data_IF_267514177890
#
_entry.id   IF_267514177890
#
_cell.length_a   1.000
_cell.length_b   1.000
_cell.length_c   1.000
_cell.angle_alpha   90.00
_cell.angle_beta   90.00
_cell.angle_gamma   90.00
#
_symmetry.space_group_name_H-M   'P 1'
#
loop_
_entity.id
_entity.type
_entity.pdbx_description
1 polymer ?
#
# COMPACT_ATOMS: atom_id res chain seq x y z
N UNK A 1 3.53 11.33 -20.41
CA UNK A 1 4.61 10.57 -19.54
C UNK A 1 4.08 9.50 -19.57
N UNK A 2 5.04 8.47 -21.00
CA UNK A 2 5.29 7.14 -21.59
C UNK A 2 5.01 6.09 -20.54
N UNK A 3 3.58 5.58 -20.85
CA UNK A 3 3.16 4.63 -19.64
C UNK A 3 4.46 2.82 -20.36
N UNK A 4 4.99 2.24 -19.32
CA UNK A 4 5.73 1.88 -19.57
C UNK A 4 4.95 0.18 -20.16
N UNK A 5 5.20 -0.59 -21.06
CA UNK A 5 4.20 -2.11 -20.85
C UNK A 5 5.35 -2.99 -20.43
N UNK A 6 5.08 -3.32 -18.86
CA UNK A 6 5.64 -4.16 -18.73
C UNK A 6 5.66 -5.88 -19.02
N UNK A 7 4.70 -5.86 -19.84
CA UNK A 7 4.13 -7.26 -20.24
C UNK A 7 5.39 -7.49 -21.36
N UNK A 8 5.82 -8.96 -21.25
CA UNK A 8 6.89 -9.30 -22.23
C UNK A 8 6.00 -9.31 -24.09
N UNK A 9 5.82 -8.35 -24.51
CA UNK A 9 5.64 -8.82 -26.08
C UNK A 9 6.76 -8.53 -27.01
N UNK A 10 8.32 -8.69 -26.69
CA UNK A 10 9.17 -7.63 -27.70
C UNK A 10 10.17 -9.04 -27.27
N UNK A 11 10.99 -10.40 -27.64
CA UNK A 11 11.71 -10.91 -28.08
C UNK A 11 13.21 -10.38 -28.01
N UNK A 12 13.45 -8.65 -28.45
CA UNK A 12 14.82 -7.75 -28.53
C UNK A 12 15.06 -7.88 -27.43
N UNK A 13 14.25 -7.28 -26.28
CA UNK A 13 14.74 -6.73 -24.86
C UNK A 13 14.95 -7.96 -23.58
N UNK A 14 16.07 -8.56 -23.51
CA UNK A 14 16.38 -9.75 -22.01
C UNK A 14 16.05 -8.23 -20.85
N UNK A 15 15.60 -7.79 -20.91
CA UNK A 15 15.11 -6.64 -19.22
C UNK A 15 13.88 -7.81 -18.63
N UNK A 16 14.74 -8.22 -17.62
CA UNK A 16 13.61 -8.89 -16.70
C UNK A 16 12.59 -8.23 -15.43
N UNK A 17 11.46 -8.58 -15.00
CA UNK A 17 10.02 -7.62 -14.76
C UNK A 17 11.27 -6.84 -13.47
N UNK A 18 11.46 -7.45 -13.04
CA UNK A 18 12.39 -6.50 -11.56
C UNK A 18 12.95 -5.73 -12.06
N UNK A 19 14.16 -5.62 -13.35
CA UNK A 19 14.88 -4.47 -14.18
C UNK A 19 14.04 -3.36 -14.07
N UNK A 20 13.05 -4.14 -14.92
CA UNK A 20 11.88 -2.14 -15.67
C UNK A 20 10.83 -1.42 -14.28
N UNK A 21 11.16 -2.25 -13.07
CA UNK A 21 10.56 -1.87 -12.14
C UNK A 21 11.08 -0.95 -11.57
N UNK A 22 12.67 -1.71 -11.58
CA UNK A 22 13.39 -0.54 -10.46
C UNK A 22 14.18 0.92 -11.61
N UNK A 23 14.14 0.50 -13.08
CA UNK A 23 13.43 1.59 -13.74
C UNK A 23 12.62 2.80 -13.95
N UNK A 24 11.74 2.40 -13.93
CA UNK A 24 10.05 2.84 -13.57
C UNK A 24 10.24 3.52 -11.92
N UNK A 25 10.87 3.24 -10.95
CA UNK A 25 10.38 3.30 -9.90
C UNK A 25 11.52 4.96 -9.88
N UNK A 26 12.09 5.28 -11.15
CA UNK A 26 12.86 6.40 -11.12
C UNK A 26 13.51 7.02 -9.72
N UNK A 27 14.27 6.26 -9.51
CA UNK A 27 14.89 6.63 -7.97
C UNK A 27 16.09 7.68 -8.62
N UNK A 28 16.79 8.76 -7.84
CA UNK A 28 17.62 9.34 -8.69
C UNK A 28 18.93 8.61 -8.47
N UNK A 29 20.18 9.13 -9.25
CA UNK A 29 21.35 7.95 -9.20
C UNK A 29 22.14 8.21 -7.83
N UNK A 30 22.08 9.72 -7.02
CA UNK A 30 22.17 10.25 -5.98
C UNK A 30 22.26 8.87 -4.61
N UNK A 31 21.07 8.33 -4.59
CA UNK A 31 19.94 7.59 -3.89
C UNK A 31 20.89 5.86 -4.08
N UNK A 32 21.59 5.82 -5.39
CA UNK A 32 21.77 4.35 -5.71
C UNK A 32 23.28 4.08 -4.29
N UNK A 33 22.93 2.85 -3.35
CA UNK A 33 23.68 2.48 -2.36
C UNK A 33 24.57 1.26 -2.91
N UNK A 34 23.82 0.30 -3.92
CA UNK A 34 24.59 -0.52 -4.53
C UNK A 34 25.36 -1.80 -3.09
N UNK A 35 24.77 -1.91 -2.12
CA UNK A 35 25.44 -2.96 -1.05
C UNK A 35 25.24 -3.96 -0.93
N UNK A 36 25.68 -4.94 -0.64
CA UNK A 36 25.37 -6.51 -0.34
C UNK A 36 25.02 -6.65 0.93
N UNK A 37 23.72 -6.80 1.79
CA UNK A 37 23.53 -7.58 2.73
C UNK A 37 23.58 -8.86 3.10
N UNK A 38 24.76 -9.10 4.11
CA UNK A 38 25.11 -10.80 4.14
C UNK A 38 24.35 -11.63 4.97
N UNK A 39 23.70 -12.82 5.10
CA UNK A 39 23.19 -13.76 5.31
C UNK A 39 23.68 -13.85 6.89
N UNK A 40 25.47 -13.35 7.14
CA UNK A 40 25.64 -13.54 8.11
C UNK A 40 25.37 -12.04 8.94
N UNK A 41 25.18 -11.03 8.42
CA UNK A 41 24.93 -9.38 8.77
C UNK A 41 24.19 -9.91 9.70
N UNK A 42 23.12 -10.69 9.24
CA UNK A 42 21.24 -10.98 9.55
C UNK A 42 21.26 -11.40 10.65
N UNK A 43 22.27 -12.76 10.46
CA UNK A 43 22.10 -13.56 11.68
C UNK A 43 22.79 -13.38 13.05
N UNK A 44 23.89 -12.49 12.27
CA UNK A 44 24.61 -12.39 13.77
C UNK A 44 24.34 -10.99 14.81
N UNK A 45 23.90 -10.09 13.88
CA UNK A 45 23.60 -8.47 14.28
C UNK A 45 21.71 -8.61 14.91
N UNK A 46 21.00 -9.85 14.78
CA UNK A 46 19.94 -9.98 15.36
C UNK A 46 19.74 -11.15 16.18
N UNK A 47 18.66 -11.23 17.38
CA UNK A 47 18.02 -12.57 18.08
C UNK A 47 17.01 -13.22 17.34
N UNK A 48 17.43 -13.93 16.24
CA UNK A 48 16.67 -14.45 15.58
C UNK A 48 16.11 -15.99 16.00
N UNK A 49 15.30 -15.74 15.96
CA UNK A 49 14.33 -17.62 15.86
C UNK A 49 14.62 -18.77 14.96
N UNK A 50 15.05 -20.28 15.70
CA UNK A 50 15.22 -21.24 14.57
C UNK A 50 14.44 -21.05 13.78
N UNK A 51 13.52 -20.84 13.46
CA UNK A 51 12.62 -20.61 12.44
C UNK A 51 13.14 -19.74 11.37
N UNK A 52 13.29 -18.04 11.66
CA UNK A 52 14.21 -16.95 11.17
C UNK A 52 15.14 -17.79 10.38
N UNK A 53 16.06 -18.30 11.51
CA UNK A 53 17.50 -18.78 11.11
C UNK A 53 17.01 -19.39 9.77
N UNK A 54 16.42 -20.14 9.51
CA UNK A 54 16.21 -21.67 8.36
C UNK A 54 15.57 -20.51 7.34
N UNK A 55 14.80 -19.52 7.29
CA UNK A 55 14.33 -18.56 6.59
C UNK A 55 15.22 -17.92 5.66
N UNK A 56 16.73 -16.77 6.49
CA UNK A 56 17.88 -16.48 6.04
C UNK A 56 18.73 -17.73 4.83
N UNK A 57 18.86 -18.89 5.60
CA UNK A 57 20.12 -19.89 5.24
C UNK A 57 19.00 -20.48 3.96
N UNK A 58 18.06 -20.88 3.92
CA UNK A 58 17.22 -22.12 3.11
C UNK A 58 16.52 -21.51 2.08
N UNK A 59 15.80 -20.16 2.69
CA UNK A 59 14.90 -19.29 1.59
C UNK A 59 15.26 -18.10 0.51
N UNK A 60 16.04 -17.24 1.08
CA UNK A 60 17.16 -16.47 0.84
C UNK A 60 18.21 -16.64 0.11
N UNK A 61 18.07 -16.38 -1.32
CA UNK A 61 20.01 -16.49 -2.02
C UNK A 61 20.57 -15.15 -1.47
N UNK A 62 19.95 -13.94 -2.37
CA UNK A 62 20.98 -12.83 -1.49
C UNK A 62 19.95 -12.21 -1.40
N UNK A 63 20.60 -10.44 -0.67
CA UNK A 63 20.30 -9.57 -0.80
C UNK A 63 21.06 -7.93 -0.69
N UNK A 64 20.45 -7.50 -1.33
CA UNK A 64 21.00 -6.02 -1.91
C UNK A 64 20.09 -4.68 -1.36
N UNK A 65 20.97 -4.04 -0.81
CA UNK A 65 20.76 -2.94 -0.20
C UNK A 65 21.03 -1.75 -1.39
N UNK A 66 19.70 -1.53 -2.48
CA UNK A 66 19.89 -0.60 -3.99
C UNK A 66 19.97 0.14 -3.74
N UNK A 67 19.32 1.16 -3.22
CA UNK A 67 19.07 2.61 -2.78
C UNK A 67 18.30 2.60 -1.15
N UNK A 68 18.76 4.13 -1.00
CA UNK A 68 18.67 5.07 0.30
C UNK A 68 18.12 6.42 -0.37
N UNK A 69 16.86 6.76 0.47
CA UNK A 69 15.97 8.12 -0.13
C UNK A 69 16.38 8.82 1.33
N UNK A 70 17.02 9.55 1.45
CA UNK A 70 17.52 10.31 2.21
C UNK A 70 16.93 11.91 2.12
N UNK A 71 17.32 12.91 3.22
CA UNK A 71 16.91 14.80 2.57
C UNK A 71 18.35 15.08 1.84
N UNK A 72 19.12 14.35 2.20
CA UNK A 72 20.67 14.55 1.02
C UNK A 72 20.68 14.16 -0.35
N UNK A 73 19.79 13.48 -0.41
CA UNK A 73 19.58 12.51 -1.83
C UNK A 73 18.54 13.25 -3.09
N UNK A 74 17.46 14.03 -1.84
CA UNK A 74 16.40 13.84 -2.80
C UNK A 74 15.31 15.12 -2.07
N UNK A 75 15.67 16.11 -1.55
CA UNK A 75 15.63 17.41 -0.56
C UNK A 75 13.98 16.84 -0.13
N UNK A 76 14.07 15.84 0.41
CA UNK A 76 12.32 15.51 1.02
C UNK A 76 12.71 15.60 2.84
N UNK A 77 11.76 16.09 3.43
CA UNK A 77 12.06 16.39 4.67
C UNK A 77 11.79 15.25 5.52
N UNK A 78 12.47 15.32 6.93
CA UNK A 78 12.00 13.61 7.77
C UNK A 78 10.75 14.26 8.52
N UNK A 79 9.90 13.19 8.87
CA UNK A 79 8.79 13.31 9.68
C UNK A 79 9.12 12.23 11.07
N UNK A 80 9.30 13.00 12.21
CA UNK A 80 9.12 12.04 13.23
C UNK A 80 8.22 12.95 14.15
N UNK A 81 7.48 11.98 14.76
CA UNK A 81 6.46 12.33 16.02
C UNK A 81 7.09 11.49 17.56
N UNK A 82 5.99 11.45 18.41
CA UNK A 82 6.69 10.00 19.10
C UNK A 82 5.49 8.68 18.86
N UNK A 83 4.52 8.99 17.91
CA UNK A 83 4.33 7.64 17.30
C UNK A 83 5.02 6.89 16.41
N UNK A 84 5.87 7.76 15.32
CA UNK A 84 6.60 7.03 13.38
C UNK A 84 7.24 8.29 13.84
N UNK A 85 8.63 7.48 13.28
CA UNK A 85 9.52 7.98 12.80
C UNK A 85 10.28 7.74 11.41
N UNK A 86 10.43 8.50 10.12
CA UNK A 86 10.02 8.45 8.46
C UNK A 86 11.48 9.75 8.94
N UNK A 87 12.96 9.00 8.90
CA UNK A 87 13.95 9.64 8.49
C UNK A 87 14.51 9.10 7.10
N UNK A 88 14.35 8.17 6.66
CA UNK A 88 14.60 7.42 5.65
C UNK A 88 13.95 6.49 4.71
N UNK A 89 14.04 5.78 3.77
CA UNK A 89 13.56 5.32 2.90
C UNK A 89 14.40 3.96 1.89
N UNK A 90 14.36 2.86 2.87
CA UNK A 90 15.61 1.87 2.16
C UNK A 90 15.13 1.54 0.98
N UNK A 91 15.73 0.90 -0.48
CA UNK A 91 15.03 -0.19 -1.49
C UNK A 91 15.93 -1.32 -1.34
N UNK A 92 15.57 -2.19 -0.95
CA UNK A 92 15.76 -3.46 -0.93
C UNK A 92 15.90 -4.60 -2.10
N UNK A 93 16.58 -5.32 -2.77
CA UNK A 93 16.39 -6.31 -3.65
C UNK A 93 16.66 -7.78 -3.14
N UNK A 94 15.51 -8.44 -3.10
CA UNK A 94 15.69 -9.95 -2.22
C UNK A 94 15.31 -10.93 -3.58
N UNK A 95 16.67 -11.88 -3.77
CA UNK A 95 16.58 -12.55 -4.57
C UNK A 95 16.11 -14.00 -3.37
N UNK A 96 15.33 -14.85 -4.03
CA UNK A 96 14.94 -16.41 -3.08
C UNK A 96 15.81 -17.46 -3.87
N UNK A 97 15.83 -18.52 -3.49
CA UNK A 97 16.23 -19.79 -3.99
C UNK A 97 15.16 -20.51 -4.88
N UNK A 98 15.40 -20.13 -6.14
CA UNK A 98 14.94 -20.50 -7.05
C UNK A 98 13.64 -22.02 -6.58
N UNK A 99 13.05 -22.25 -5.72
CA UNK A 99 12.04 -23.63 -5.42
C UNK A 99 10.70 -23.13 -5.54
N UNK A 100 9.55 -24.29 -5.93
CA UNK A 100 8.45 -23.51 -5.56
C UNK A 100 7.49 -23.51 -4.26
N UNK A 101 8.29 -23.83 -3.68
CA UNK A 101 7.89 -24.34 -2.23
C UNK A 101 8.53 -22.71 -1.57
N UNK A 102 9.32 -22.08 -1.95
CA UNK A 102 9.84 -20.86 -1.50
C UNK A 102 9.02 -19.73 -1.65
N UNK A 103 8.47 -19.85 -2.81
CA UNK A 103 7.34 -18.90 -3.20
C UNK A 103 6.22 -18.75 -2.32
N UNK A 104 5.59 -19.89 -1.41
CA UNK A 104 4.55 -19.85 -0.64
C UNK A 104 5.40 -19.21 1.01
N UNK A 105 6.51 -18.71 0.60
CA UNK A 105 7.30 -18.47 2.37
C UNK A 105 7.70 -16.37 2.05
N UNK A 106 6.97 -15.93 0.81
CA UNK A 106 6.79 -14.70 0.65
C UNK A 106 6.75 -13.88 1.94
N UNK A 107 5.28 -14.06 2.41
CA UNK A 107 4.96 -13.33 3.72
C UNK A 107 5.55 -13.47 4.82
N UNK A 108 6.76 -14.52 4.97
CA UNK A 108 7.44 -15.07 6.22
C UNK A 108 8.53 -14.09 5.57
N UNK A 109 9.57 -14.58 4.64
CA UNK A 109 10.37 -13.34 4.56
C UNK A 109 10.13 -12.18 4.60
N UNK A 110 9.43 -11.31 4.05
CA UNK A 110 8.99 -9.87 3.85
C UNK A 110 8.87 -9.33 5.50
N UNK A 111 8.34 -10.33 6.07
CA UNK A 111 7.86 -9.86 8.11
C UNK A 111 8.62 -9.95 8.54
N UNK A 112 10.16 -10.95 8.19
CA UNK A 112 11.46 -10.98 9.01
C UNK A 112 12.24 -10.04 8.67
N UNK A 113 12.38 -9.07 7.16
CA UNK A 113 13.31 -8.74 6.57
C UNK A 113 12.96 -6.71 7.10
N UNK A 114 11.23 -6.70 6.69
CA UNK A 114 10.21 -5.46 7.81
C UNK A 114 10.59 -5.41 8.60
N UNK A 115 10.79 -6.62 9.82
CA UNK A 115 11.55 -6.24 11.30
C UNK A 115 12.54 -6.06 11.69
N UNK A 116 13.93 -6.73 10.77
CA UNK A 116 15.26 -6.60 10.73
C UNK A 116 15.70 -5.49 10.48
N UNK A 117 15.11 -4.64 9.94
CA UNK A 117 15.79 -2.76 9.36
C UNK A 117 14.66 -1.88 9.91
N UNK A 118 15.37 -1.30 10.94
CA UNK A 118 14.70 0.02 11.48
C UNK A 118 14.23 1.32 10.88
N UNK A 119 14.04 1.01 9.53
CA UNK A 119 13.95 1.91 8.93
C UNK A 119 12.11 1.97 7.74
N UNK A 120 11.73 2.73 7.05
CA UNK A 120 10.79 1.93 6.20
C UNK A 120 11.36 1.37 4.81
N UNK A 121 11.10 0.12 4.38
CA UNK A 121 11.64 -1.02 3.48
C UNK A 121 10.38 -0.59 2.01
N UNK A 122 10.94 -0.75 0.97
CA UNK A 122 10.40 -0.99 -0.11
C UNK A 122 11.54 -2.50 -0.48
N UNK A 123 10.78 -3.39 -0.58
CA UNK A 123 11.34 -4.92 -0.90
C UNK A 123 10.77 -4.90 -2.05
N UNK A 124 11.67 -5.52 -3.35
CA UNK A 124 11.70 -6.01 -4.60
C UNK A 124 12.15 -7.34 -4.39
N UNK A 125 10.85 -8.72 -4.01
CA UNK A 125 11.18 -9.65 -3.47
C UNK A 125 11.38 -10.59 -5.14
N UNK A 126 12.20 -11.21 -5.75
CA UNK A 126 12.36 -11.93 -6.63
C UNK A 126 12.76 -13.39 -6.28
N UNK A 127 11.81 -13.96 -7.35
CA UNK A 127 12.26 -15.74 -7.83
C UNK A 127 11.84 -16.36 -9.25
N UNK A 128 13.32 -16.53 -9.67
CA UNK A 128 13.16 -16.56 -10.79
C UNK A 128 12.63 -15.30 -11.59
N UNK A 129 11.69 -15.43 -12.51
CA UNK A 129 11.26 -14.04 -13.06
C UNK A 129 9.99 -14.21 -12.77
N UNK A 130 9.50 -13.95 -11.27
CA UNK A 130 9.04 -13.22 -10.91
C UNK A 130 9.22 -12.26 -9.82
N UNK A 131 8.47 -11.71 -9.52
CA UNK A 131 8.38 -9.94 -8.70
C UNK A 131 7.44 -10.26 -7.79
N UNK A 132 7.88 -9.80 -6.07
CA UNK A 132 7.01 -9.20 -5.72
C UNK A 132 7.07 -8.25 -4.87
N UNK A 133 6.35 -7.40 -4.28
CA UNK A 133 6.55 -6.21 -4.21
C UNK A 133 5.64 -5.87 -1.93
N UNK A 134 6.58 -5.62 -1.22
CA UNK A 134 6.04 -5.44 -0.04
C UNK A 134 6.55 -4.00 0.70
N UNK A 135 5.98 -3.98 1.42
CA UNK A 135 5.40 -2.50 2.50
C UNK A 135 5.28 -2.62 3.68
N UNK A 136 5.93 -2.04 4.17
CA UNK A 136 4.69 -2.27 5.90
C UNK A 136 4.88 -0.72 6.76
N UNK A 137 3.59 -0.87 7.57
CA UNK A 137 3.48 0.20 8.22
C UNK A 137 4.25 -0.11 9.43
N UNK A 138 4.81 0.97 9.97
CA UNK A 138 5.86 0.99 11.33
C UNK A 138 6.03 2.42 12.04
N UNK A 139 5.43 1.92 13.43
CA UNK A 139 5.69 2.65 14.66
C UNK A 139 6.45 2.35 15.59
N UNK A 140 6.67 3.72 16.28
CA UNK A 140 7.35 3.55 17.93
C UNK A 140 6.35 2.62 18.51
N UNK A 141 6.75 2.00 19.34
CA UNK A 141 6.86 0.83 20.25
C UNK A 141 6.46 1.70 21.64
N UNK A 142 5.31 1.94 22.10
CA UNK A 142 4.88 3.14 23.49
C UNK A 142 5.52 2.51 24.74
N UNK A 143 5.68 1.58 24.70
CA UNK A 143 6.14 0.94 26.42
C UNK A 143 7.60 0.80 26.02
N UNK A 144 8.41 0.47 24.69
CA UNK A 144 9.87 0.37 24.44
C UNK A 144 10.58 1.05 23.06
N UNK A 145 10.35 2.73 23.90
CA UNK A 145 11.02 3.20 22.28
C UNK A 145 11.88 3.12 21.75
N UNK A 146 12.85 2.31 21.95
CA UNK A 146 14.25 1.33 21.70
C UNK A 146 13.51 0.36 19.67
N UNK A 147 12.64 0.37 20.10
CA UNK A 147 11.68 -0.85 18.86
C UNK A 147 10.32 -0.22 18.28
N UNK A 148 10.50 -0.81 17.30
CA UNK A 148 9.53 -0.89 15.89
C UNK A 148 8.41 -1.62 16.53
N UNK A 149 7.64 -1.71 15.69
CA UNK A 149 6.22 -2.30 16.00
C UNK A 149 5.19 -2.05 14.30
N UNK A 150 5.62 -3.41 13.53
CA UNK A 150 5.11 -3.57 12.15
C UNK A 150 3.70 -3.66 12.24
N UNK A 151 2.92 -2.48 12.01
CA UNK A 151 1.13 -2.33 12.02
C UNK A 151 0.89 -3.34 10.86
N UNK A 152 0.90 -3.02 10.02
CA UNK A 152 0.31 -4.28 8.64
C UNK A 152 1.79 -4.19 7.53
N UNK A 153 1.33 -5.42 7.29
CA UNK A 153 2.38 -5.24 6.00
C UNK A 153 1.30 -5.56 4.37
N UNK A 154 2.01 -5.14 3.66
CA UNK A 154 1.10 -4.66 2.38
C UNK A 154 2.20 -5.73 1.20
N UNK A 155 1.35 -6.52 0.47
CA UNK A 155 2.24 -7.63 -0.70
C UNK A 155 1.27 -7.61 -1.66
N UNK A 156 2.44 -7.24 -2.58
CA UNK A 156 1.69 -8.06 -3.77
C UNK A 156 1.88 -9.42 -4.04
N UNK A 157 1.34 -10.04 -5.04
CA UNK A 157 1.17 -11.48 -5.53
C UNK A 157 2.36 -11.74 -6.07
N UNK A 158 2.70 -12.87 -6.52
CA UNK A 158 3.91 -12.53 -7.29
C UNK A 158 3.28 -12.33 -9.31
N UNK A 159 4.25 -11.34 -9.40
CA UNK A 159 3.74 -10.81 -11.00
C UNK A 159 4.96 -11.32 -11.79
N UNK A 160 4.59 -11.67 -13.09
CA UNK A 160 4.85 -12.32 -14.03
C UNK A 160 4.87 -11.43 -15.40
N UNK A 161 5.80 -11.03 -16.04
CA UNK A 161 5.48 -10.44 -17.01
C UNK A 161 4.87 -11.00 -18.68
N UNK A 162 5.07 -12.56 -18.03
CA UNK A 162 4.09 -13.53 -19.24
C UNK A 162 2.34 -13.12 -18.64
N UNK A 163 1.87 -13.13 -17.46
CA UNK A 163 0.55 -13.17 -16.80
C UNK A 163 -0.08 -12.05 -16.13
N UNK A 164 1.24 -10.89 -16.21
CA UNK A 164 0.24 -9.30 -15.94
C UNK A 164 -1.26 -9.05 -16.16
N UNK A 165 -1.94 -8.74 -15.47
CA UNK A 165 -3.31 -7.81 -16.12
C UNK A 165 -3.50 -6.72 -15.99
N UNK A 166 -3.62 -6.26 -16.78
CA UNK A 166 -4.07 -4.28 -17.08
C UNK A 166 -3.91 -4.04 -15.55
N UNK A 167 -4.88 -4.04 -14.58
CA UNK A 167 -4.95 -3.36 -13.17
C UNK A 167 -3.29 -3.44 -12.95
N UNK A 168 -2.38 -4.96 -12.91
CA UNK A 168 -0.69 -4.83 -12.49
C UNK A 168 0.15 -4.26 -13.39
N UNK A 169 -0.58 -4.18 -14.48
CA UNK A 169 0.16 -2.78 -15.32
C UNK A 169 0.11 -1.48 -15.03
N UNK A 170 -1.25 -1.62 -14.62
CA UNK A 170 -1.46 0.30 -14.28
C UNK A 170 -0.56 0.27 -12.92
N UNK A 171 -0.72 -0.65 -11.96
CA UNK A 171 -0.31 -0.39 -10.52
C UNK A 171 1.16 -0.72 -11.10
N UNK A 172 2.15 -1.11 -11.88
CA UNK A 172 3.79 -0.80 -12.18
C UNK A 172 4.02 0.15 -12.31
N UNK A 173 2.90 0.88 -13.38
CA UNK A 173 3.17 2.52 -14.44
C UNK A 173 2.99 3.41 -12.89
N UNK A 174 2.17 3.52 -11.65
CA UNK A 174 1.80 4.08 -10.34
C UNK A 174 3.19 3.80 -9.91
N UNK A 175 3.48 2.86 -9.27
CA UNK A 175 4.47 2.55 -8.53
C UNK A 175 5.90 3.44 -9.02
N UNK A 176 6.02 4.74 -8.62
CA UNK A 176 6.68 5.39 -8.85
C UNK A 176 7.50 6.62 -8.06
N UNK A 177 8.23 7.16 -8.05
CA UNK A 177 8.70 8.40 -7.35
C UNK A 177 8.01 9.56 -7.48
N UNK A 178 7.67 9.23 -9.28
CA UNK A 178 7.28 11.01 -9.46
C UNK A 178 5.63 10.71 -8.99
N UNK A 179 4.82 9.83 -8.77
CA UNK A 179 3.72 9.83 -8.54
C UNK A 179 3.20 10.07 -7.03
N UNK A 180 4.39 9.73 -6.35
CA UNK A 180 4.02 9.97 -4.51
C UNK A 180 3.80 11.31 -4.28
N UNK A 181 3.71 11.91 -2.67
CA UNK A 181 4.07 13.27 -2.50
C UNK A 181 5.51 13.21 -2.25
N UNK A 182 6.07 14.90 -2.04
CA UNK A 182 7.49 14.79 -1.69
C UNK A 182 7.39 16.06 -0.52
N UNK A 183 5.75 16.12 0.68
CA UNK A 183 6.10 16.76 1.43
C UNK A 183 6.87 16.65 2.34
N UNK A 184 6.59 14.80 2.77
CA UNK A 184 7.71 14.66 3.67
C UNK A 184 7.70 12.89 3.46
N UNK A 185 8.93 12.04 4.07
CA UNK A 185 8.97 10.80 4.13
C UNK A 185 7.45 10.32 4.72
N UNK A 186 6.93 10.45 5.51
CA UNK A 186 5.99 9.70 5.64
C UNK A 186 4.81 9.96 4.57
N UNK A 187 4.24 11.16 4.25
CA UNK A 187 3.55 11.31 3.06
C UNK A 187 4.14 10.36 1.59
N UNK A 188 5.07 10.64 1.41
CA UNK A 188 5.77 9.58 0.24
C UNK A 188 5.85 8.61 0.43
N UNK A 189 6.03 7.15 1.91
CA UNK A 189 5.56 6.45 1.91
C UNK A 189 4.55 5.28 2.22
N UNK A 190 3.34 6.60 2.72
CA UNK A 190 2.08 6.43 2.55
C UNK A 190 1.54 6.35 1.31
N UNK A 191 2.01 6.94 0.43
CA UNK A 191 1.45 6.69 -0.72
C UNK A 191 1.83 5.55 -1.53
N UNK A 192 3.10 5.15 -1.47
CA UNK A 192 3.53 3.77 -2.01
C UNK A 192 2.04 2.83 -1.61
N UNK A 193 2.09 3.13 -0.29
CA UNK A 193 1.32 2.17 0.31
C UNK A 193 -0.23 2.20 -0.51
N UNK A 194 -0.70 3.61 -0.32
CA UNK A 194 -1.90 3.42 -1.21
C UNK A 194 -1.64 2.99 -2.42
N UNK A 195 -0.73 3.26 -3.27
CA UNK A 195 -0.63 2.13 -4.10
C UNK A 195 -0.62 1.12 -4.69
N UNK A 196 -0.57 0.32 -3.56
CA UNK A 196 -0.15 -1.05 -3.35
C UNK A 196 -1.85 -1.28 -2.45
N UNK A 197 -2.49 -0.91 -1.94
CA UNK A 197 -4.05 -0.61 -1.01
C UNK A 197 -4.62 -0.73 -2.77
N UNK A 198 -4.66 0.29 -4.13
CA UNK A 198 -5.19 0.09 -5.18
C UNK A 198 -5.18 -1.59 -6.04
N UNK A 199 -3.92 -1.78 -5.85
CA UNK A 199 -4.01 -2.80 -6.58
C UNK A 199 -4.83 -4.16 -5.65
N UNK A 200 -4.82 -4.22 -4.35
CA UNK A 200 -5.74 -4.78 -3.83
C UNK A 200 -6.87 -4.90 -3.59
N UNK A 201 -7.32 -3.21 -3.82
CA UNK A 201 -8.86 -2.81 -4.20
C UNK A 201 -9.33 -3.36 -5.60
N UNK A 202 -8.40 -3.43 -6.28
CA UNK A 202 -8.69 -3.59 -8.15
C UNK A 202 -9.07 -5.09 -8.23
N UNK A 203 -8.43 -5.82 -7.32
CA UNK A 203 -8.41 -7.61 -7.70
C UNK A 203 -10.21 -7.77 -6.92
N UNK A 204 -10.36 -6.55 -5.98
CA UNK A 204 -12.17 -6.75 -6.02
C UNK A 204 -12.61 -5.96 -6.55
N UNK A 205 -12.66 -5.05 -6.54
CA UNK A 205 -13.42 -4.09 -7.16
C UNK A 205 -13.68 -4.09 -8.95
N UNK A 206 -12.80 -5.10 -9.50
CA UNK A 206 -12.33 -4.87 -10.81
C UNK A 206 -11.77 -3.70 -11.54
N UNK A 207 -11.34 -2.80 -10.83
CA UNK A 207 -11.36 -1.35 -11.56
C UNK A 207 -10.08 -0.93 -10.52
N UNK A 208 -9.14 -0.80 -11.24
CA UNK A 208 -7.76 0.12 -10.90
C UNK A 208 -7.82 1.52 -10.18
N UNK A 209 -7.96 1.83 -9.09
CA UNK A 209 -8.27 3.61 -8.99
C UNK A 209 -7.09 4.24 -9.40
N UNK A 210 -6.83 4.94 -10.57
CA UNK A 210 -5.75 5.87 -11.42
C UNK A 210 -5.89 6.96 -10.34
N UNK A 211 -4.23 7.11 -10.20
CA UNK A 211 -4.71 8.22 -9.63
C UNK A 211 -4.07 9.79 -10.90
N UNK A 212 -4.84 10.67 -11.22
CA UNK A 212 -5.06 11.94 -11.84
C UNK A 212 -4.25 12.58 -11.06
N UNK A 213 -2.63 13.03 -11.97
CA UNK A 213 -1.84 13.70 -11.46
C UNK A 213 -1.99 14.90 -11.65
N UNK A 214 -3.21 15.25 -11.54
CA UNK A 214 -3.70 17.43 -11.64
C UNK A 214 -3.63 17.72 -10.49
N UNK A 215 -3.40 17.45 -9.64
CA UNK A 215 -3.77 18.27 -8.81
C UNK A 215 -2.79 19.05 -7.70
N UNK A 216 -1.41 18.87 -8.58
CA UNK A 216 -0.04 19.32 -7.76
C UNK A 216 -0.31 20.82 -9.00
N UNK A 217 -1.04 21.75 -8.76
CA UNK A 217 -0.84 23.30 -8.81
C UNK A 217 -1.92 24.30 -8.75
N UNK A 218 -1.92 24.81 -7.55
CA UNK A 218 -2.16 26.68 -7.74
C UNK A 218 -2.22 26.68 -5.85
N UNK A 219 -1.27 27.10 -5.40
CA UNK A 219 -1.39 27.83 -4.27
C UNK A 219 0.00 28.69 -4.09
N UNK A 220 0.43 29.51 -4.28
CA UNK A 220 1.04 30.36 -4.25
C UNK A 220 0.92 31.95 -4.95
N UNK A 221 0.35 33.02 -4.78
CA UNK A 221 0.94 34.08 -4.48
C UNK A 221 -0.02 35.10 -6.27
N UNK A 222 -1.02 35.48 -6.33
CA UNK A 222 -0.42 37.22 -6.51
C UNK A 222 -1.53 38.10 -5.49
N UNK A 223 -1.06 38.67 -4.76
CA UNK A 223 -1.48 39.85 -3.95
C UNK A 223 -1.19 40.83 -5.35
N UNK A 224 -2.56 41.30 -5.38
CA UNK A 224 -1.98 43.43 -5.37
C UNK A 224 -3.39 43.97 -5.68
N UNK A 225 -3.48 45.20 -4.79
CA UNK A 225 -4.11 46.59 -5.20
C UNK A 225 -5.87 46.40 -5.69
N UNK A 226 -6.45 46.64 -4.72
CA UNK A 226 -6.82 48.32 -4.26
C UNK A 226 -7.86 48.95 -4.72
N UNK A 227 -9.34 49.30 -4.55
CA UNK A 227 -9.81 50.42 -3.93
C UNK A 227 -11.37 50.25 -4.36
N UNK A 228 -11.43 51.01 -2.77
CA UNK A 228 -12.82 51.70 -2.10
C UNK A 228 -14.08 51.82 -2.74
N UNK A 229 -15.58 51.47 -2.11
CA UNK A 229 -15.57 52.47 -1.29
C UNK A 229 -17.20 52.19 -0.69
N UNK A 230 -17.36 52.49 0.78
CA UNK A 230 -18.65 53.21 1.40
C UNK A 230 -20.22 51.59 1.27
N UNK A 231 -20.81 51.47 1.88
CA UNK A 231 -21.57 52.40 3.00
C UNK A 231 -22.28 51.09 3.41
N UNK A 232 -22.96 51.51 5.26
CA UNK A 232 -24.26 50.56 6.10
C UNK A 232 -25.24 50.86 5.10
N UNK A 233 -26.23 49.35 5.41
CA UNK A 233 -27.34 49.43 6.23
C UNK A 233 -27.66 47.70 6.55
N UNK A 234 -27.91 47.70 7.53
CA UNK A 234 -28.78 46.90 8.40
C UNK A 234 -29.85 45.76 8.03
N UNK A 235 -29.83 44.85 8.19
CA UNK A 235 -31.48 44.03 8.97
C UNK A 235 -32.36 43.89 8.30
N UNK A 236 -32.71 43.24 7.11
CA UNK A 236 -33.50 42.19 7.00
C UNK A 236 -33.58 40.78 6.16
N UNK A 237 -32.37 40.32 5.71
CA UNK A 237 -32.70 39.13 4.64
C UNK A 237 -31.47 38.06 5.88
N UNK A 238 -30.68 38.35 6.60
CA UNK A 238 -29.93 37.28 6.87
C UNK A 238 -30.90 36.15 7.62
N UNK A 239 -31.97 36.12 8.03
CA UNK A 239 -33.03 35.36 8.64
C UNK A 239 -32.94 33.88 7.51
N UNK A 240 -33.19 34.62 6.55
CA UNK A 240 -33.36 32.97 5.33
C UNK A 240 -32.75 32.63 4.64
N UNK A 241 -31.53 33.33 4.73
CA UNK A 241 -30.05 32.58 4.41
C UNK A 241 -29.48 31.75 5.79
N UNK A 242 -30.15 31.86 6.79
CA UNK A 242 -29.51 30.79 7.69
C UNK A 242 -30.08 29.71 8.33
N UNK A 243 -31.49 30.12 7.73
CA UNK A 243 -32.18 28.52 8.01
C UNK A 243 -32.29 27.35 6.07
N UNK A 244 -31.95 28.11 5.52
CA UNK A 244 -31.14 27.56 4.03
C UNK A 244 -29.63 27.13 4.11
N UNK A 245 -28.76 27.28 4.88
CA UNK A 245 -27.42 27.05 5.44
C UNK A 245 -27.26 25.85 6.26
N UNK A 246 -28.08 25.94 7.56
CA UNK A 246 -28.66 24.73 8.71
C UNK A 246 -29.15 23.23 8.17
N UNK A 247 -29.69 23.55 6.92
CA UNK A 247 -30.09 22.23 6.36
C UNK A 247 -29.33 21.56 5.04
N UNK A 248 -28.15 22.43 4.81
CA UNK A 248 -26.98 22.00 3.75
C UNK A 248 -25.80 21.19 4.53
N UNK A 249 -25.72 21.90 6.14
CA UNK A 249 -24.64 20.96 7.24
C UNK A 249 -25.08 19.91 7.57
N UNK A 250 -26.21 19.16 7.28
CA UNK A 250 -26.46 17.87 8.28
C UNK A 250 -26.91 16.63 7.05
N UNK A 251 -26.70 16.97 6.07
CA UNK A 251 -26.82 15.84 4.89
C UNK A 251 -25.51 15.83 3.96
N UNK A 252 -23.99 16.74 4.56
CA UNK A 252 -22.80 16.20 4.16
C UNK A 252 -22.26 15.16 4.99
N UNK A 253 -22.79 14.84 5.81
CA UNK A 253 -21.86 13.71 6.79
C UNK A 253 -21.96 11.72 6.91
N UNK A 254 -21.95 11.55 5.45
CA UNK A 254 -21.78 10.26 5.42
C UNK A 254 -21.75 9.66 4.05
N UNK A 255 -20.49 9.99 3.57
CA UNK A 255 -20.24 9.19 2.26
C UNK A 255 -18.56 9.75 1.44
N UNK A 256 -17.61 9.67 2.88
CA UNK A 256 -16.11 9.77 2.02
C UNK A 256 -16.21 9.00 0.81
N UNK A 257 -15.10 9.15 -0.28
CA UNK A 257 -14.98 8.59 -1.28
C UNK A 257 -14.65 7.66 -0.62
N UNK A 258 -14.06 6.48 -0.97
CA UNK A 258 -13.16 5.47 -0.78
C UNK A 258 -11.22 6.17 -1.18
N UNK A 259 -11.40 6.71 -1.94
CA UNK A 259 -9.79 7.86 -2.40
C UNK A 259 -9.48 8.16 -1.09
N UNK A 260 -10.38 8.96 -0.41
CA UNK A 260 -9.95 9.93 0.54
C UNK A 260 -10.10 9.35 1.70
N UNK A 261 -10.26 8.08 2.01
CA UNK A 261 -9.77 7.33 3.25
C UNK A 261 -8.36 7.05 3.67
N UNK A 262 -8.15 7.18 4.94
CA UNK A 262 -6.89 7.14 5.66
C UNK A 262 -6.34 5.28 4.51
N UNK A 263 -5.08 5.09 4.97
CA UNK A 263 -4.62 4.08 4.42
C UNK A 263 -5.11 3.10 5.56
N UNK A 264 -5.31 3.13 6.63
CA UNK A 264 -5.60 2.48 7.59
C UNK A 264 -7.09 2.19 7.93
N UNK A 265 -8.11 3.05 7.63
CA UNK A 265 -9.38 2.50 7.22
C UNK A 265 -9.46 1.64 5.76
N UNK A 266 -8.82 1.83 5.09
CA UNK A 266 -8.95 0.99 3.53
C UNK A 266 -8.67 -0.25 4.07
N UNK A 267 -7.62 -0.66 4.92
CA UNK A 267 -7.24 -1.71 5.21
C UNK A 267 -7.78 -2.11 6.22
N UNK A 268 -8.52 -2.37 6.51
CA UNK A 268 -9.74 -2.03 8.18
C UNK A 268 -10.95 -2.55 7.06
N UNK A 269 -11.14 -1.94 5.83
CA UNK A 269 -12.25 -2.65 4.95
C UNK A 269 -11.85 -3.97 4.56
N UNK A 270 -10.26 -3.84 4.05
CA UNK A 270 -10.18 -4.83 3.03
C UNK A 270 -10.21 -6.11 4.08
N UNK A 271 -9.65 -6.18 5.50
CA UNK A 271 -9.40 -6.96 6.29
C UNK A 271 -10.99 -7.51 6.80
N UNK A 272 -11.92 -6.65 7.08
CA UNK A 272 -13.52 -7.07 7.17
C UNK A 272 -13.87 -7.89 6.28
N UNK A 273 -13.08 -7.77 4.78
CA UNK A 273 -13.57 -8.49 4.16
C UNK A 273 -13.27 -9.83 3.65
N UNK A 274 -11.99 -9.68 4.25
CA UNK A 274 -11.60 -10.82 4.07
C UNK A 274 -12.60 -12.06 4.89
N UNK A 275 -12.31 -11.62 6.31
CA UNK A 275 -12.77 -11.69 6.99
C UNK A 275 -14.29 -12.92 7.33
N UNK A 276 -15.37 -12.20 6.04
CA UNK A 276 -16.80 -12.27 5.95
C UNK A 276 -16.52 -13.37 4.71
N UNK A 277 -15.36 -13.39 3.72
CA UNK A 277 -15.29 -14.15 2.84
C UNK A 277 -14.48 -15.18 3.43
N UNK A 278 -13.81 -15.37 4.06
CA UNK A 278 -13.77 -16.36 4.91
C UNK A 278 -14.91 -16.99 5.73
N UNK A 279 -15.42 -16.48 6.37
CA UNK A 279 -16.70 -17.23 7.50
C UNK A 279 -18.01 -17.84 6.35
N UNK A 280 -18.23 -16.94 5.17
CA UNK A 280 -19.08 -17.40 4.18
C UNK A 280 -18.69 -18.42 3.36
N UNK A 281 -17.17 -18.72 3.39
CA UNK A 281 -16.76 -20.27 2.98
C UNK A 281 -17.24 -21.14 3.54
N UNK A 282 -16.79 -20.94 5.37
CA UNK A 282 -17.13 -21.93 6.31
C UNK A 282 -18.52 -22.10 6.19
N UNK A 283 -19.20 -21.21 5.97
CA UNK A 283 -21.20 -21.66 5.88
C UNK A 283 -21.25 -22.56 4.75
N UNK A 284 -20.82 -22.10 3.63
CA UNK A 284 -20.66 -23.07 2.54
C UNK A 284 -20.86 -24.57 2.65
N UNK A 285 -19.85 -24.39 3.27
CA UNK A 285 -19.36 -25.74 3.60
C UNK A 285 -20.03 -26.62 4.77
N UNK A 286 -20.23 -26.07 5.72
CA UNK A 286 -21.28 -26.59 6.53
C UNK A 286 -22.90 -26.62 6.14
N UNK A 287 -23.54 -25.95 5.38
CA UNK A 287 -24.48 -26.51 4.58
C UNK A 287 -24.12 -27.47 3.38
N UNK A 288 -23.25 -28.00 3.22
CA UNK A 288 -22.75 -28.79 2.25
C UNK A 288 -22.59 -30.15 3.27
N UNK A 289 -22.51 -30.29 4.17
CA UNK A 289 -22.96 -31.42 5.40
C UNK A 289 -23.75 -31.59 5.85
N UNK A 290 -24.77 -30.77 6.26
CA UNK A 290 -25.65 -30.34 7.14
C UNK A 290 -26.97 -31.35 6.15
N UNK A 291 -27.35 -32.49 6.95
CA UNK A 291 -28.59 -33.22 6.77
C UNK A 291 -29.92 -32.54 7.25
N UNK A 292 -29.90 -31.99 8.60
CA UNK A 292 -31.05 -31.69 9.23
C UNK A 292 -31.60 -30.34 8.42
N UNK A 293 -32.79 -30.46 7.19
CA UNK A 293 -33.61 -29.08 7.13
C UNK A 293 -33.49 -28.23 7.49
N UNK A 294 -33.65 -28.07 9.08
CA UNK A 294 -34.07 -26.74 9.82
C UNK A 294 -32.47 -25.67 10.35
N UNK A 295 -31.91 -26.72 10.24
CA UNK A 295 -30.39 -26.17 10.47
C UNK A 295 -29.86 -25.27 9.17
N UNK A 296 -30.04 -26.63 7.66
CA UNK A 296 -29.75 -26.15 6.76
C UNK A 296 -30.19 -25.04 6.43
N UNK A 297 -31.82 -24.59 6.67
CA UNK A 297 -32.29 -23.26 6.35
C UNK A 297 -31.97 -22.41 7.07
N UNK A 298 -31.47 -22.07 8.38
CA UNK A 298 -30.55 -21.65 8.85
C UNK A 298 -29.78 -20.66 8.73
N UNK A 299 -28.57 -21.79 8.37
CA UNK A 299 -27.34 -21.33 7.54
C UNK A 299 -27.34 -20.85 6.34
N UNK A 300 -28.15 -21.12 5.50
CA UNK A 300 -28.52 -20.14 4.63
C UNK A 300 -28.83 -18.73 4.47
N UNK A 301 -29.70 -18.48 5.35
CA UNK A 301 -30.29 -17.28 5.58
C UNK A 301 -28.65 -16.51 6.25
N UNK A 302 -28.47 -16.74 7.01
CA UNK A 302 -26.94 -16.45 7.82
C UNK A 302 -25.99 -16.20 6.13
N UNK A 303 -25.58 -17.40 5.87
CA UNK A 303 -25.01 -17.10 4.33
C UNK A 303 -25.34 -15.98 3.28
N UNK A 304 -26.68 -15.79 3.43
CA UNK A 304 -26.94 -14.66 3.10
C UNK A 304 -27.05 -12.88 3.55
N UNK A 305 -26.94 -13.02 4.48
CA UNK A 305 -26.93 -11.96 5.47
C UNK A 305 -25.51 -11.27 5.42
N UNK A 306 -24.36 -12.67 5.16
CA UNK A 306 -22.64 -12.53 4.56
C UNK A 306 -22.69 -11.90 3.40
N UNK A 307 -23.67 -12.29 2.54
CA UNK A 307 -23.16 -11.80 1.10
C UNK A 307 -23.87 -10.86 0.66
N UNK A 308 -24.41 -10.43 1.27
CA UNK A 308 -24.96 -8.70 1.79
C UNK A 308 -23.74 -7.82 2.16
N UNK A 309 -23.63 -8.07 3.43
CA UNK A 309 -22.66 -7.73 3.79
C UNK A 309 -21.14 -7.59 2.96
N UNK A 310 -20.76 -8.30 2.37
CA UNK A 310 -19.51 -8.66 1.47
C UNK A 310 -19.98 -7.54 0.22
N UNK A 311 -21.32 -7.59 -0.33
CA UNK A 311 -21.97 -6.81 -1.73
C UNK A 311 -21.57 -5.19 -0.89
N UNK A 312 -22.40 -4.69 0.07
CA UNK A 312 -21.72 -3.72 0.64
C UNK A 312 -20.22 -2.73 0.93
N UNK A 313 -19.56 -3.96 1.36
CA UNK A 313 -17.99 -3.50 1.24
C UNK A 313 -17.59 -3.35 0.01
N UNK A 314 -18.18 -3.78 -0.87
CA UNK A 314 -17.58 -4.51 -2.00
C UNK A 314 -17.42 -2.78 -3.13
N UNK A 315 -19.16 -2.28 -3.00
CA UNK A 315 -19.79 -1.01 -3.16
C UNK A 315 -18.82 0.05 -2.71
N UNK A 316 -18.47 -0.07 -1.00
CA UNK A 316 -17.35 0.91 -0.57
C UNK A 316 -16.61 0.66 -1.66
N UNK A 317 -15.75 -0.18 -1.63
CA UNK A 317 -14.17 0.22 -2.60
C UNK A 317 -14.49 0.10 -3.88
N UNK A 318 -15.73 0.73 -4.73
CA UNK A 318 -15.65 0.57 -6.20
C UNK A 318 -15.76 2.03 -6.06
#
# INVERSE_FOLDING_TARGET
MDLINFRNNDKKEHSSLIEKVCENLALPDSTFLGTRITKKMLIDNNELSSADKKLVTDVIQSIKWQNTLKPETINIPVYVTDTVEYIEIAVIRVVLKNDIKNKAKLKNVAKLLHTLIPYPVIQLLEIGEELAISLAGKRINQADKSKLVIEHIYNSDWLSSLGLTGHENDFLNDFSLKNVSNLNYFELYQDFISILIGLETSKISGRYPYKNNSDKNISTDQNDSESESESESESESQAQIQISKEQHQYDTLHSTSFAEKSNEDKTALLKELEGLEAELSYIKNKIKKETQMNTKMRLNVEARKIKQAITAIKTQLA
#
